data_IF_468206766284
#
_entry.id   IF_468206766284
#
_cell.length_a   1.000
_cell.length_b   1.000
_cell.length_c   1.000
_cell.angle_alpha   90.00
_cell.angle_beta   90.00
_cell.angle_gamma   90.00
#
_symmetry.space_group_name_H-M   'P 1'
#
loop_
_entity.id
_entity.type
_entity.pdbx_description
1 polymer ?
#
# COMPACT_ATOMS: atom_id res chain seq x y z
N UNK A 1 -4.58 12.98 5.38
CA UNK A 1 -5.84 13.44 4.11
C UNK A 1 -6.30 12.05 3.73
N UNK A 2 -7.68 11.46 4.63
CA UNK A 2 -8.07 10.74 4.00
C UNK A 2 -9.73 10.92 4.26
N UNK A 3 -10.60 10.22 2.91
CA UNK A 3 -11.51 10.47 2.51
C UNK A 3 -12.40 12.00 1.94
N UNK A 4 -11.38 12.38 1.08
CA UNK A 4 -11.60 13.27 0.53
C UNK A 4 -12.34 12.77 -0.84
N UNK A 5 -13.10 13.74 -1.04
CA UNK A 5 -14.07 13.55 -2.80
C UNK A 5 -13.25 14.26 -3.47
N UNK A 6 -12.83 13.75 -4.71
CA UNK A 6 -12.04 14.22 -6.13
C UNK A 6 -13.43 14.27 -7.04
N UNK A 7 -13.54 15.08 -7.75
CA UNK A 7 -14.28 14.75 -9.19
C UNK A 7 -13.37 15.13 -10.07
N UNK A 8 -12.98 14.25 -10.62
CA UNK A 8 -12.23 14.07 -12.22
C UNK A 8 -13.48 14.04 -13.44
N UNK A 9 -12.75 15.43 -14.03
CA UNK A 9 -13.48 15.61 -15.00
C UNK A 9 -15.46 15.53 -15.35
N UNK A 10 -15.80 15.49 -14.43
CA UNK A 10 -17.64 15.91 -14.58
C UNK A 10 -17.58 14.66 -14.31
N UNK A 11 -17.23 13.41 -14.67
CA UNK A 11 -17.88 12.02 -14.26
C UNK A 11 -17.43 11.21 -13.13
N UNK A 12 -16.32 11.19 -13.08
CA UNK A 12 -15.59 10.21 -11.75
C UNK A 12 -15.38 10.69 -10.53
N UNK A 13 -16.15 10.17 -9.59
CA UNK A 13 -16.03 10.37 -7.89
C UNK A 13 -15.02 9.60 -7.84
N UNK A 14 -14.13 10.32 -7.06
CA UNK A 14 -13.00 9.36 -6.45
C UNK A 14 -12.63 9.68 -4.98
N UNK A 15 -12.19 8.76 -4.27
CA UNK A 15 -12.28 9.41 -2.92
C UNK A 15 -10.89 8.65 -2.46
N UNK A 16 -10.22 9.49 -1.79
CA UNK A 16 -8.54 9.53 -0.74
C UNK A 16 -8.55 8.43 0.08
N UNK A 17 -7.68 7.67 -0.03
CA UNK A 17 -7.87 6.26 0.89
C UNK A 17 -7.12 6.60 2.08
N UNK A 18 -7.30 5.86 3.34
CA UNK A 18 -6.08 6.41 4.38
C UNK A 18 -4.77 5.51 4.37
N UNK A 19 -3.73 6.69 5.08
CA UNK A 19 -2.38 6.63 4.42
C UNK A 19 -1.98 4.64 4.73
N UNK A 20 -1.27 4.45 3.79
CA UNK A 20 -0.37 2.80 3.53
C UNK A 20 0.93 3.33 2.83
N UNK A 21 1.36 2.62 3.38
CA UNK A 21 3.23 2.27 2.08
C UNK A 21 2.94 0.53 1.55
N UNK A 22 3.30 0.58 0.26
CA UNK A 22 3.33 -1.06 -0.18
C UNK A 22 4.92 -1.84 0.38
N UNK A 23 5.32 -2.77 -0.36
CA UNK A 23 5.76 -3.57 -0.31
C UNK A 23 7.12 -2.85 -1.08
N UNK A 24 7.20 -2.25 -2.27
CA UNK A 24 8.02 -1.42 -3.13
C UNK A 24 8.28 -0.20 -2.25
N UNK A 25 7.70 0.15 -0.99
CA UNK A 25 8.82 1.18 -0.14
C UNK A 25 9.86 0.35 0.35
N UNK A 26 9.64 -0.60 0.92
CA UNK A 26 11.02 -1.27 1.75
C UNK A 26 11.61 -2.32 0.45
N UNK A 27 11.61 -1.91 -0.70
CA UNK A 27 13.04 -1.85 -1.96
C UNK A 27 13.30 -1.14 -2.68
N UNK A 28 13.51 0.43 -1.53
CA UNK A 28 15.03 1.80 -1.49
C UNK A 28 14.48 1.80 -3.28
N UNK A 29 15.67 2.44 -3.67
CA UNK A 29 15.70 3.38 -4.97
C UNK A 29 17.01 2.79 -5.71
N UNK A 30 17.51 3.07 -6.76
CA UNK A 30 18.82 2.75 -7.19
C UNK A 30 19.95 3.22 -6.39
N UNK A 31 19.55 4.53 -5.38
CA UNK A 31 20.50 5.37 -5.29
C UNK A 31 20.69 4.62 -3.83
N UNK A 32 19.98 3.98 -3.07
CA UNK A 32 20.39 2.97 -1.87
C UNK A 32 19.03 2.18 -2.08
N UNK A 33 19.58 0.17 -2.69
CA UNK A 33 18.50 -0.26 -2.50
C UNK A 33 18.33 -0.59 -1.22
N UNK A 34 16.81 -1.03 -0.62
CA UNK A 34 16.52 -1.82 0.28
C UNK A 34 17.18 -3.09 0.53
N UNK A 35 17.28 -3.43 2.02
CA UNK A 35 17.63 -4.58 2.63
C UNK A 35 16.30 -5.47 2.21
N UNK A 36 16.86 -7.01 2.37
CA UNK A 36 15.45 -8.03 1.69
C UNK A 36 15.23 -7.98 0.35
N UNK A 37 14.42 -9.34 -0.06
CA UNK A 37 13.93 -9.72 -1.32
C UNK A 37 12.73 -9.09 -1.81
N UNK A 38 12.41 -7.35 -1.40
CA UNK A 38 11.83 -6.58 -1.73
C UNK A 38 12.48 -5.73 -3.29
N UNK A 39 11.51 -6.17 -4.13
CA UNK A 39 11.33 -5.38 -5.48
C UNK A 39 10.49 -4.08 -5.59
N UNK A 40 11.21 -3.32 -6.34
CA UNK A 40 10.09 -1.81 -7.27
C UNK A 40 9.02 -2.51 -8.05
N UNK A 41 7.93 -1.85 -8.20
CA UNK A 41 7.18 -2.49 -9.01
C UNK A 41 5.95 -3.57 -8.39
N UNK A 42 6.40 -4.25 -7.64
CA UNK A 42 5.59 -4.79 -6.73
C UNK A 42 4.11 -4.74 -6.34
N UNK A 43 3.30 -5.35 -7.28
CA UNK A 43 1.64 -5.29 -7.37
C UNK A 43 1.04 -6.53 -6.78
N UNK A 44 1.98 -7.21 -6.34
CA UNK A 44 1.43 -8.75 -5.49
C UNK A 44 1.97 -9.33 -4.13
N UNK A 45 1.12 -9.60 -2.90
CA UNK A 45 1.97 -9.75 -2.09
C UNK A 45 2.77 -10.93 -2.38
N UNK A 46 3.62 -11.28 -1.14
CA UNK A 46 4.33 -12.18 -0.89
C UNK A 46 3.96 -13.43 0.32
N UNK A 47 3.33 -14.52 0.45
CA UNK A 47 3.22 -15.25 1.07
C UNK A 47 3.98 -15.18 2.73
N UNK A 48 5.12 -15.07 2.59
CA UNK A 48 6.01 -14.37 3.50
C UNK A 48 5.60 -13.03 4.43
N UNK A 49 6.05 -12.15 3.48
CA UNK A 49 5.66 -11.00 3.97
C UNK A 49 4.28 -10.25 4.17
N UNK A 50 3.23 -11.24 3.94
CA UNK A 50 1.66 -10.83 4.20
C UNK A 50 1.72 -11.34 5.74
N UNK A 51 2.70 -12.80 5.92
CA UNK A 51 2.40 -12.92 7.53
C UNK A 51 3.00 -11.90 8.72
N UNK A 52 4.09 -11.44 8.09
CA UNK A 52 4.36 -10.44 8.68
C UNK A 52 4.07 -9.25 9.49
N UNK A 53 3.39 -8.58 8.26
CA UNK A 53 2.65 -7.71 7.50
C UNK A 53 0.79 -7.88 9.05
N UNK A 54 0.99 -9.31 8.61
CA UNK A 54 -0.31 -9.48 9.43
C UNK A 54 -0.12 -9.79 11.32
N UNK A 55 1.27 -10.09 11.45
CA UNK A 55 1.37 -10.07 12.75
C UNK A 55 1.79 -8.90 13.37
N UNK A 56 2.37 -7.64 12.80
CA UNK A 56 2.70 -6.52 13.11
C UNK A 56 1.22 -5.76 13.27
N UNK A 57 0.60 -5.58 11.87
CA UNK A 57 -0.65 -5.10 11.88
C UNK A 57 -1.27 -5.31 10.40
N UNK A 58 -2.67 -6.23 11.06
CA UNK A 58 -3.30 -6.76 9.80
C UNK A 58 -4.11 -5.78 9.40
N UNK A 59 -3.97 -5.41 7.81
CA UNK A 59 -4.75 -3.88 7.33
C UNK A 59 -6.23 -4.23 7.42
N UNK A 60 -7.00 -3.10 7.43
CA UNK A 60 -8.67 -3.51 7.22
C UNK A 60 -9.20 -4.11 5.45
N UNK A 61 -9.68 -4.72 5.40
CA UNK A 61 -10.33 -5.18 3.99
C UNK A 61 -10.91 -4.12 2.89
N UNK A 62 -11.13 -2.57 3.98
CA UNK A 62 -11.91 -2.05 2.92
C UNK A 62 -9.87 -0.87 2.62
N UNK A 63 -9.50 -0.88 3.50
CA UNK A 63 -8.16 -0.46 2.76
C UNK A 63 -6.99 -1.05 1.80
N UNK A 64 -7.25 -2.24 1.79
CA UNK A 64 -6.88 -3.28 0.73
C UNK A 64 -7.55 -3.21 -0.46
N UNK A 65 -8.89 -2.73 -0.66
CA UNK A 65 -9.46 -2.64 -1.61
C UNK A 65 -9.11 -1.10 -2.30
N UNK A 66 -9.00 -0.37 -1.20
CA UNK A 66 -8.99 1.20 -1.84
C UNK A 66 -7.43 1.54 -2.29
N UNK A 67 -6.69 0.70 -1.59
CA UNK A 67 -5.01 0.73 -2.29
C UNK A 67 -4.64 -0.12 -3.59
N UNK A 68 -5.91 -1.32 -3.74
CA UNK A 68 -5.26 -1.80 -4.67
C UNK A 68 -5.06 -1.27 -6.09
N UNK A 69 -3.89 -2.28 -6.69
CA UNK A 69 -3.44 -3.22 -6.42
C UNK A 69 -1.85 -3.49 -5.65
N UNK A 70 -1.67 -1.85 -5.00
CA UNK A 70 -0.53 -1.71 -4.28
C UNK A 70 -0.73 -3.04 -2.86
N UNK A 71 0.23 -3.87 -2.51
CA UNK A 71 0.14 -4.74 -1.60
C UNK A 71 0.92 -3.93 -0.08
N UNK A 72 0.03 -3.99 1.05
CA UNK A 72 -0.01 -2.97 1.73
C UNK A 72 1.29 -3.69 2.61
N UNK A 73 2.78 -2.92 2.78
CA UNK A 73 3.64 -3.54 4.18
C UNK A 73 2.87 -2.78 5.15
N UNK A 74 2.80 -1.73 5.40
CA UNK A 74 2.30 -0.80 6.38
C UNK A 74 1.30 0.41 6.23
N UNK A 75 0.06 -0.32 7.49
CA UNK A 75 -0.76 0.38 7.39
C UNK A 75 -1.67 1.37 7.95
N UNK A 76 -0.28 2.87 8.53
CA UNK A 76 0.04 3.46 9.16
C UNK A 76 -1.35 4.68 9.97
N UNK A 77 -2.66 4.62 8.60
CA UNK A 77 -3.68 5.04 8.70
C UNK A 77 -4.73 4.45 9.84
N UNK A 78 -3.74 2.99 10.27
CA UNK A 78 -5.07 1.59 10.92
C UNK A 78 -4.53 1.28 12.36
#
# INVERSE_FOLDING_TARGET
MSNIELESNGTERRITCKPAMGFSFAAGTIDCPGEFDFLQGTTKGSTLWNIVVDFIRRPSKELKTCQAPKPILLATGE
#
